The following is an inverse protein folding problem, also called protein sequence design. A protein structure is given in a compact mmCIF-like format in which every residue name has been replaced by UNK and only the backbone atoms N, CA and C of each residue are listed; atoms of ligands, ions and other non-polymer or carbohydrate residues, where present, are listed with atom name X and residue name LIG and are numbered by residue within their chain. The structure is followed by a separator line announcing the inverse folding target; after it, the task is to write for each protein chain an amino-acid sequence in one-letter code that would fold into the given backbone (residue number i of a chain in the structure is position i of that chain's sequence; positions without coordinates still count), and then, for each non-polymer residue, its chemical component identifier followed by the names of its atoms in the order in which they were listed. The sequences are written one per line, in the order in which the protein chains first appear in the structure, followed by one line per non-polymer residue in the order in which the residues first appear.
data_IF_211140726209
#
_entry.id   IF_211140726209
#
_cell.length_a   1.000
_cell.length_b   1.000
_cell.length_c   1.000
_cell.angle_alpha   90.00
_cell.angle_beta   90.00
_cell.angle_gamma   90.00
#
_symmetry.space_group_name_H-M   'P 1'
#
loop_
_entity.id
_entity.type
_entity.pdbx_description
1 polymer ?
#
# COMPACT_ATOMS: atom_id res chain seq x y z
N UNK A 1 12.31 64.01 9.97
CA UNK A 1 11.94 63.03 10.90
C UNK A 1 11.47 61.66 9.98
N UNK A 2 12.26 60.66 10.98
CA UNK A 2 12.77 59.16 10.65
C UNK A 2 11.77 58.77 9.63
N UNK A 3 11.75 58.58 8.55
CA UNK A 3 11.65 57.03 7.67
C UNK A 3 12.28 55.57 7.10
N UNK A 4 12.72 55.50 9.03
CA UNK A 4 13.27 54.12 8.93
C UNK A 4 12.56 53.30 10.14
N UNK A 5 11.66 52.93 10.28
CA UNK A 5 11.08 52.32 11.22
C UNK A 5 9.91 51.30 11.03
N UNK A 6 9.47 51.07 9.71
CA UNK A 6 8.79 50.46 9.77
C UNK A 6 9.17 49.13 8.45
N UNK A 7 10.51 49.22 8.40
CA UNK A 7 10.95 47.69 7.44
C UNK A 7 11.58 46.44 8.12
N UNK A 8 11.39 46.46 9.45
CA UNK A 8 11.75 45.08 10.74
C UNK A 8 10.50 44.74 10.59
N UNK A 9 9.61 44.66 10.84
CA UNK A 9 8.41 44.00 11.04
C UNK A 9 7.84 42.76 10.37
N UNK A 10 8.56 42.39 9.05
CA UNK A 10 7.90 41.85 8.20
C UNK A 10 8.77 40.92 7.86
N UNK A 11 10.08 41.01 8.22
CA UNK A 11 10.90 39.53 8.02
C UNK A 11 10.99 38.49 9.19
N UNK A 12 10.18 38.28 9.97
CA UNK A 12 10.34 37.31 10.84
C UNK A 12 8.83 36.37 10.84
N UNK A 13 8.37 36.57 9.94
CA UNK A 13 7.23 35.31 9.48
C UNK A 13 7.22 34.24 8.36
N UNK A 14 8.50 34.49 7.79
CA UNK A 14 8.53 33.57 6.44
C UNK A 14 9.94 32.63 7.06
N UNK A 15 10.09 31.92 8.10
CA UNK A 15 11.67 31.25 7.98
C UNK A 15 11.00 29.81 9.03
N UNK A 16 9.63 29.41 9.28
CA UNK A 16 9.20 28.37 10.19
C UNK A 16 8.82 27.26 8.80
N UNK A 17 8.50 27.59 7.49
CA UNK A 17 8.83 26.33 6.36
C UNK A 17 9.29 25.59 5.57
N UNK A 18 10.80 25.96 6.38
CA UNK A 18 11.86 25.78 5.55
C UNK A 18 12.86 24.09 6.41
N UNK A 19 12.07 23.74 7.26
CA UNK A 19 12.79 22.26 7.77
C UNK A 19 11.82 21.39 7.22
N UNK A 20 10.95 20.94 6.19
CA UNK A 20 10.20 19.95 6.26
C UNK A 20 11.91 19.07 5.84
N UNK A 21 12.07 18.34 6.83
CA UNK A 21 13.21 17.05 6.60
C UNK A 21 12.67 16.38 5.61
N UNK A 22 13.44 16.21 4.43
CA UNK A 22 13.47 14.94 3.59
C UNK A 22 13.63 13.90 4.99
N UNK A 23 12.40 12.96 5.25
CA UNK A 23 12.31 12.17 5.63
C UNK A 23 12.67 11.04 4.90
N UNK A 24 13.66 10.44 5.44
CA UNK A 24 14.01 8.85 4.32
C UNK A 24 12.53 8.09 4.44
N UNK A 25 12.86 7.53 2.99
CA UNK A 25 11.02 6.89 2.41
C UNK A 25 11.22 5.58 3.49
N UNK A 26 12.45 5.41 4.02
CA UNK A 26 12.67 4.05 4.90
C UNK A 26 12.08 3.99 5.52
N UNK A 27 11.58 5.10 6.90
CA UNK A 27 10.74 5.22 7.98
C UNK A 27 9.70 6.05 8.29
N UNK A 28 8.67 5.81 6.97
CA UNK A 28 7.68 6.57 6.78
C UNK A 28 6.43 6.01 7.76
N UNK A 29 6.66 4.73 7.94
CA UNK A 29 5.27 4.66 8.99
C UNK A 29 5.32 5.16 10.37
N UNK A 30 7.00 4.95 10.56
CA UNK A 30 6.96 5.37 11.96
C UNK A 30 6.81 6.71 12.29
N UNK A 31 5.91 7.27 11.44
CA UNK A 31 5.97 8.93 11.99
C UNK A 31 3.96 8.87 11.75
N UNK A 32 3.71 7.37 11.67
CA UNK A 32 2.31 7.54 11.74
C UNK A 32 1.56 7.51 12.94
N UNK A 33 -0.01 7.76 13.49
CA UNK A 33 -0.42 7.48 14.38
C UNK A 33 -0.19 6.01 15.39
N UNK A 34 -0.06 5.87 16.34
CA UNK A 34 -0.09 4.58 16.72
C UNK A 34 -1.14 3.56 16.70
N UNK A 35 -2.58 4.41 16.99
CA UNK A 35 -3.97 4.44 16.52
C UNK A 35 -4.60 4.16 15.54
N UNK A 36 -3.80 4.86 14.27
CA UNK A 36 -4.24 4.97 13.16
C UNK A 36 -4.29 3.06 12.51
N UNK A 37 -5.44 2.43 11.95
CA UNK A 37 -5.83 1.46 11.57
C UNK A 37 -5.36 1.57 10.03
N UNK A 38 -4.58 0.09 9.58
CA UNK A 38 -3.59 -0.01 8.88
C UNK A 38 -4.93 -0.34 7.17
N UNK A 39 -6.02 -0.11 7.33
CA UNK A 39 -6.74 -0.40 6.49
C UNK A 39 -7.34 0.98 5.73
N UNK A 40 -6.70 2.36 6.64
CA UNK A 40 -7.01 3.41 6.60
C UNK A 40 -5.49 4.06 6.08
N UNK A 41 -4.33 3.02 5.74
CA UNK A 41 -3.21 3.90 4.87
C UNK A 41 -3.56 4.14 3.55
N UNK A 42 -2.75 4.56 2.66
CA UNK A 42 -2.29 4.52 1.50
C UNK A 42 -0.70 4.15 1.14
N UNK A 43 -0.66 2.75 0.76
CA UNK A 43 0.45 1.92 1.03
C UNK A 43 1.11 1.87 -0.52
N UNK A 44 2.07 1.98 -0.43
CA UNK A 44 2.92 1.52 -1.72
C UNK A 44 2.99 0.08 -1.78
N UNK A 45 2.82 -0.44 -2.53
CA UNK A 45 3.45 -1.92 -3.34
C UNK A 45 3.61 -2.12 -4.47
N UNK A 46 4.42 -3.53 -4.59
CA UNK A 46 4.91 -3.78 -6.31
C UNK A 46 4.05 -5.23 -6.28
N UNK A 47 3.93 -5.01 -7.78
CA UNK A 47 3.47 -6.36 -8.72
C UNK A 47 4.14 -7.03 -8.87
N UNK A 48 4.54 -8.86 -8.59
CA UNK A 48 5.45 -9.36 -9.43
C UNK A 48 6.96 -8.98 -8.67
N UNK A 49 7.24 -8.18 -7.34
CA UNK A 49 8.18 -7.73 -6.95
C UNK A 49 9.49 -8.50 -6.69
N UNK A 50 9.62 -9.34 -6.75
CA UNK A 50 10.63 -10.54 -7.39
C UNK A 50 11.65 -10.13 -8.32
N UNK A 51 10.52 -9.71 -9.83
CA UNK A 51 11.49 -9.78 -11.25
C UNK A 51 12.44 -8.74 -11.15
N UNK A 52 12.04 -7.77 -10.20
CA UNK A 52 13.74 -7.04 -10.15
C UNK A 52 15.30 -7.51 -9.49
N UNK A 53 14.81 -8.94 -8.67
CA UNK A 53 15.98 -9.65 -8.89
C UNK A 53 16.30 -10.37 -9.85
N UNK A 54 16.08 -10.34 -11.30
CA UNK A 54 16.79 -10.42 -12.74
C UNK A 54 16.14 -12.01 -12.53
N UNK A 55 16.60 -12.98 -13.87
CA UNK A 55 16.51 -13.98 -14.36
C UNK A 55 17.28 -15.14 -14.11
N UNK A 56 17.14 -16.23 -14.22
CA UNK A 56 17.88 -17.49 -14.21
C UNK A 56 18.50 -17.81 -15.60
N UNK A 57 19.37 -18.03 -15.45
CA UNK A 57 20.68 -18.60 -16.86
C UNK A 57 19.93 -18.24 -17.96
N UNK A 58 20.31 -19.12 -18.86
CA UNK A 58 19.71 -18.66 -20.24
C UNK A 58 18.24 -17.99 -20.74
N UNK A 59 17.50 -17.97 -19.39
CA UNK A 59 15.69 -17.33 -19.09
C UNK A 59 16.16 -15.63 -19.56
N UNK A 60 17.46 -15.22 -18.81
CA UNK A 60 17.64 -14.22 -18.50
C UNK A 60 17.10 -13.02 -19.71
N UNK A 61 17.36 -13.49 -21.00
CA UNK A 61 16.91 -12.41 -21.68
C UNK A 61 15.48 -12.37 -22.20
N UNK A 62 15.05 -13.66 -21.94
CA UNK A 62 13.43 -13.95 -22.41
C UNK A 62 12.78 -13.28 -20.79
N UNK A 63 13.77 -13.60 -19.77
CA UNK A 63 12.60 -12.48 -18.83
C UNK A 63 12.34 -11.35 -19.11
N UNK A 64 14.00 -10.69 -19.34
CA UNK A 64 14.17 -9.04 -19.41
C UNK A 64 13.05 -8.70 -20.31
N UNK A 65 12.94 -9.55 -21.67
CA UNK A 65 11.62 -9.07 -22.57
C UNK A 65 10.11 -9.25 -22.31
N UNK A 66 9.86 -10.12 -21.67
CA UNK A 66 8.25 -10.52 -21.40
C UNK A 66 7.95 -10.90 -20.10
N UNK A 67 8.49 -10.57 -18.88
CA UNK A 67 8.41 -10.61 -17.42
C UNK A 67 8.73 -10.09 -16.33
N UNK A 68 9.62 -9.02 -17.19
CA UNK A 68 9.85 -7.90 -16.22
C UNK A 68 8.90 -6.66 -15.73
N UNK A 69 8.44 -6.62 -14.39
CA UNK A 69 7.54 -5.38 -14.45
C UNK A 69 8.15 -4.52 -12.86
N UNK A 70 9.25 -5.19 -12.25
CA UNK A 70 9.98 -4.20 -11.60
C UNK A 70 11.50 -3.59 -11.89
N UNK A 71 12.43 -2.96 -11.20
CA UNK A 71 14.09 -2.81 -11.87
C UNK A 71 14.38 -2.85 -10.69
N UNK A 72 14.15 -2.96 -9.28
CA UNK A 72 14.55 -2.78 -8.57
C UNK A 72 14.80 -4.02 -7.96
N UNK A 73 15.74 -4.38 -6.71
CA UNK A 73 15.19 -5.65 -5.74
C UNK A 73 14.24 -5.27 -4.77
N UNK A 74 14.08 -6.22 -3.51
CA UNK A 74 13.12 -6.13 -2.62
C UNK A 74 13.94 -5.03 -1.50
N UNK A 75 15.28 -4.82 -1.34
CA UNK A 75 15.82 -3.98 -0.29
C UNK A 75 15.77 -2.85 -1.64
N UNK A 76 16.17 -2.41 -2.23
CA UNK A 76 15.94 -1.23 -2.94
C UNK A 76 14.22 -0.69 -2.99
N UNK A 77 13.64 -1.56 -3.28
CA UNK A 77 12.12 -1.51 -3.19
C UNK A 77 11.66 -0.71 -2.06
N UNK A 78 11.95 -1.35 -0.81
CA UNK A 78 12.47 -1.10 0.76
C UNK A 78 12.60 0.83 0.79
N UNK A 79 13.54 0.59 0.45
CA UNK A 79 14.38 1.79 0.48
C UNK A 79 13.72 2.93 -0.13
N UNK A 80 13.10 2.33 -1.29
CA UNK A 80 12.01 3.67 -2.18
C UNK A 80 10.48 4.20 -0.87
N UNK A 81 10.55 3.17 -0.36
CA UNK A 81 9.11 3.35 0.44
C UNK A 81 8.00 2.37 0.35
N UNK A 82 8.73 1.14 -0.50
CA UNK A 82 7.37 0.19 -0.86
C UNK A 82 7.23 -0.60 0.89
N UNK A 83 5.94 -0.89 0.90
CA UNK A 83 5.66 -1.76 2.20
C UNK A 83 4.82 -2.77 1.38
N UNK A 84 4.02 -3.03 0.77
CA UNK A 84 2.98 -4.39 -0.02
C UNK A 84 4.05 -5.16 -1.30
N UNK A 85 4.17 -5.93 -1.55
CA UNK A 85 5.16 -7.05 -2.06
C UNK A 85 4.29 -8.04 -2.44
N UNK A 86 4.10 -7.94 -3.58
CA UNK A 86 3.33 -9.64 -4.51
C UNK A 86 4.24 -10.84 -5.00
N UNK A 87 4.37 -11.59 -3.75
CA UNK A 87 5.01 -13.10 -4.29
C UNK A 87 4.38 -13.78 -4.78
N UNK A 88 5.09 -14.63 -5.85
CA UNK A 88 4.68 -15.62 -6.93
C UNK A 88 5.53 -16.80 -6.92
N UNK A 89 5.64 -17.54 -5.50
CA UNK A 89 6.12 -18.85 -5.83
C UNK A 89 5.96 -19.81 -6.44
N UNK A 90 6.47 -20.47 -7.25
CA UNK A 90 6.04 -22.01 -7.34
C UNK A 90 6.93 -23.27 -6.82
N UNK A 91 6.81 -24.38 -7.23
CA UNK A 91 7.63 -25.62 -6.24
C UNK A 91 8.51 -25.75 -7.52
N UNK A 92 10.03 -25.35 -6.70
CA UNK A 92 11.30 -26.17 -7.71
C UNK A 92 12.45 -27.21 -6.91
N UNK A 93 11.62 -28.32 -6.80
CA UNK A 93 12.21 -29.44 -5.83
C UNK A 93 11.84 -29.59 -4.56
N UNK A 94 12.84 -29.11 -3.68
CA UNK A 94 12.18 -28.78 -2.27
C UNK A 94 12.45 -27.11 -1.68
N UNK A 95 12.26 -26.23 -2.60
CA UNK A 95 12.51 -24.89 -2.91
C UNK A 95 10.69 -24.07 -2.79
N UNK A 96 11.03 -22.87 -3.14
CA UNK A 96 9.64 -22.20 -3.15
C UNK A 96 10.34 -21.12 -4.36
N UNK A 97 10.43 -21.13 -5.34
CA UNK A 97 11.28 -20.19 -6.32
C UNK A 97 9.97 -19.18 -6.82
N UNK A 98 10.25 -18.37 -6.84
CA UNK A 98 9.28 -16.76 -7.20
C UNK A 98 9.58 -17.06 -8.84
N UNK A 99 8.18 -17.02 -9.44
CA UNK A 99 8.07 -17.04 -10.77
C UNK A 99 7.31 -15.84 -10.81
N UNK A 100 7.66 -15.47 -12.51
CA UNK A 100 6.07 -14.90 -13.47
C UNK A 100 6.24 -16.21 -14.74
N UNK A 101 4.51 -16.86 -14.41
CA UNK A 101 4.38 -17.94 -15.15
C UNK A 101 5.12 -18.39 -15.16
N UNK A 102 5.78 -19.68 -16.63
CA UNK A 102 7.11 -20.01 -16.36
C UNK A 102 8.34 -19.98 -16.28
N UNK A 103 8.82 -18.49 -16.07
CA UNK A 103 9.81 -17.80 -16.31
C UNK A 103 10.68 -18.11 -14.92
N UNK A 104 11.65 -17.83 -14.41
CA UNK A 104 12.30 -18.05 -13.03
C UNK A 104 12.91 -17.03 -13.22
N UNK A 105 12.39 -16.35 -11.61
CA UNK A 105 13.39 -15.20 -11.41
C UNK A 105 14.61 -15.69 -10.27
N UNK A 106 15.52 -14.71 -10.19
CA UNK A 106 16.83 -15.45 -9.00
C UNK A 106 16.75 -15.86 -7.25
N UNK A 107 15.58 -15.40 -7.39
CA UNK A 107 14.93 -15.14 -5.91
C UNK A 107 14.14 -16.34 -5.47
N UNK A 108 14.25 -17.06 -4.67
CA UNK A 108 13.48 -17.57 -3.62
C UNK A 108 12.16 -16.85 -2.48
N UNK A 109 10.85 -17.82 -2.46
CA UNK A 109 10.42 -17.16 -1.28
C UNK A 109 11.36 -17.20 0.21
N UNK A 110 12.10 -18.15 0.71
CA UNK A 110 12.57 -18.03 1.54
C UNK A 110 13.48 -16.65 1.27
N UNK A 111 14.13 -16.44 0.70
CA UNK A 111 15.38 -15.24 0.48
C UNK A 111 14.44 -13.87 0.44
N UNK A 112 13.08 -13.80 -0.14
CA UNK A 112 12.10 -12.52 0.09
C UNK A 112 12.14 -12.49 1.11
N UNK A 113 11.42 -13.56 2.12
CA UNK A 113 10.43 -13.33 3.53
C UNK A 113 12.51 -13.14 4.48
N UNK A 114 13.30 -14.09 4.38
CA UNK A 114 14.27 -13.60 5.29
C UNK A 114 14.77 -11.98 5.05
N UNK A 115 15.29 -11.43 3.71
CA UNK A 115 15.38 -9.97 3.39
C UNK A 115 14.49 -9.09 4.24
N UNK A 116 13.33 -9.85 4.25
CA UNK A 116 12.00 -8.33 4.68
C UNK A 116 11.70 -8.90 6.22
N UNK A 117 12.56 -9.65 7.11
CA UNK A 117 12.35 -9.82 8.52
C UNK A 117 13.87 -9.25 8.31
N UNK A 118 14.91 -9.03 8.09
CA UNK A 118 16.31 -8.35 8.28
C UNK A 118 15.86 -7.06 7.95
N UNK A 119 15.11 -6.28 7.03
CA UNK A 119 15.00 -5.27 7.17
C UNK A 119 13.43 -4.97 8.21
N UNK A 120 13.08 -5.57 8.61
CA UNK A 120 11.75 -4.86 10.01
C UNK A 120 13.05 -5.02 11.16
N UNK A 121 13.91 -6.03 11.53
CA UNK A 121 14.83 -5.63 12.47
C UNK A 121 15.46 -4.87 12.52
N UNK A 122 16.05 -4.08 11.57
CA UNK A 122 17.10 -3.03 10.85
C UNK A 122 15.67 -1.77 11.55
N UNK A 123 14.66 -1.83 10.92
CA UNK A 123 13.13 -0.53 10.71
C UNK A 123 12.01 -1.01 11.95
N UNK A 124 12.63 -1.16 12.84
CA UNK A 124 11.13 -1.91 14.11
C UNK A 124 10.17 -1.09 14.06
N UNK A 125 9.94 0.48 13.29
CA UNK A 125 8.56 1.10 13.43
C UNK A 125 7.99 1.02 11.96
N UNK A 126 8.38 0.12 11.01
CA UNK A 126 7.99 -0.15 9.89
C UNK A 126 7.20 -1.31 9.91
N UNK A 127 6.29 -1.92 8.99
CA UNK A 127 5.64 -2.98 8.77
C UNK A 127 5.97 -3.21 7.18
N UNK A 128 5.67 -5.24 6.87
CA UNK A 128 5.82 -5.27 5.32
C UNK A 128 4.20 -6.17 5.41
N UNK A 129 3.53 -6.04 4.15
CA UNK A 129 2.35 -6.16 3.78
C UNK A 129 2.90 -7.59 2.55
N UNK A 130 2.76 -8.73 2.46
CA UNK A 130 3.00 -9.92 1.68
C UNK A 130 1.81 -10.74 1.08
N UNK A 131 1.43 -10.41 0.09
CA UNK A 131 0.75 -10.86 -0.75
C UNK A 131 1.26 -12.20 -1.38
N UNK A 132 0.99 -13.51 -1.12
CA UNK A 132 1.56 -14.29 -2.28
C UNK A 132 0.44 -15.46 -3.03
N UNK A 133 0.47 -15.32 -3.85
CA UNK A 133 -0.11 -16.40 -5.08
C UNK A 133 0.52 -17.62 -5.05
N UNK A 134 0.26 -19.12 -5.29
CA UNK A 134 1.05 -19.83 -5.92
C UNK A 134 1.12 -19.71 -7.40
N UNK A 135 2.18 -19.69 -8.25
CA UNK A 135 2.16 -19.26 -9.98
C UNK A 135 2.24 -20.95 -10.27
N UNK A 136 1.07 -21.39 -10.55
CA UNK A 136 1.08 -22.82 -10.86
C UNK A 136 1.38 -22.84 -12.10
N UNK A 137 1.59 -21.84 -13.24
CA UNK A 137 1.95 -22.61 -14.34
C UNK A 137 3.82 -22.41 -14.46
N UNK A 138 4.22 -22.69 -12.96
CA UNK A 138 5.88 -22.35 -12.87
C UNK A 138 5.83 -24.34 -12.85
N UNK A 139 4.90 -25.35 -11.76
CA UNK A 139 5.07 -26.39 -11.86
C UNK A 139 4.13 -27.28 -12.03
N UNK A 140 3.30 -26.76 -12.63
CA UNK A 140 1.64 -27.36 -13.32
C UNK A 140 1.02 -27.88 -11.79
N UNK A 141 0.55 -27.07 -10.86
CA UNK A 141 -0.09 -27.09 -9.61
C UNK A 141 0.96 -27.66 -8.57
N UNK A 142 1.84 -28.20 -8.15
CA UNK A 142 1.93 -28.92 -7.60
C UNK A 142 1.58 -29.50 -5.72
N UNK A 143 1.71 -30.39 -6.07
CA UNK A 143 0.93 -31.08 -4.05
C UNK A 143 1.95 -30.82 -2.97
N UNK A 144 3.14 -30.24 -3.23
CA UNK A 144 3.77 -30.69 -2.10
C UNK A 144 4.25 -28.53 -1.80
N UNK A 145 3.42 -27.59 -2.42
CA UNK A 145 2.79 -26.89 -2.63
C UNK A 145 2.74 -26.25 -0.88
N UNK A 146 1.76 -27.27 -0.29
CA UNK A 146 1.42 -26.76 1.11
C UNK A 146 2.33 -27.39 2.11
N UNK A 147 3.04 -28.45 1.84
CA UNK A 147 4.01 -29.20 2.92
C UNK A 147 5.14 -28.06 2.87
N UNK A 148 5.83 -27.14 1.66
CA UNK A 148 6.63 -26.17 1.61
C UNK A 148 6.42 -24.77 2.57
N UNK A 149 5.26 -24.64 1.82
CA UNK A 149 4.85 -23.54 2.49
C UNK A 149 4.14 -23.16 3.85
N UNK A 150 4.04 -24.80 4.81
CA UNK A 150 4.01 -24.88 5.73
C UNK A 150 5.61 -24.60 6.60
N UNK A 151 6.32 -25.40 6.17
CA UNK A 151 7.72 -25.60 6.54
C UNK A 151 8.10 -24.16 6.52
N UNK A 152 8.25 -23.61 5.26
CA UNK A 152 8.71 -21.69 5.59
C UNK A 152 8.38 -21.17 6.65
N UNK A 153 6.91 -21.34 6.89
CA UNK A 153 6.49 -20.32 7.43
C UNK A 153 6.50 -20.52 9.35
N UNK A 154 6.75 -21.59 9.47
CA UNK A 154 7.27 -22.25 10.85
C UNK A 154 8.34 -22.28 11.21
N UNK A 155 9.34 -21.23 10.42
CA UNK A 155 10.57 -21.15 10.60
C UNK A 155 10.55 -19.99 11.63
N UNK A 156 11.75 -20.23 12.08
CA UNK A 156 11.39 -19.17 13.88
C UNK A 156 11.71 -17.69 13.64
N UNK A 157 12.86 -17.32 12.47
CA UNK A 157 12.83 -15.54 11.76
C UNK A 157 11.26 -14.79 11.43
N UNK A 158 10.66 -16.35 10.25
CA UNK A 158 9.38 -15.71 10.35
C UNK A 158 8.32 -15.76 10.72
N UNK A 159 8.13 -17.00 11.66
CA UNK A 159 7.08 -16.47 12.90
C UNK A 159 7.07 -15.29 13.74
N UNK A 160 8.48 -14.87 14.59
CA UNK A 160 9.10 -13.77 15.27
C UNK A 160 8.35 -12.46 14.84
N UNK A 161 8.16 -12.65 13.39
CA UNK A 161 7.68 -11.24 12.86
C UNK A 161 6.15 -11.65 12.53
N UNK A 162 5.94 -12.58 11.91
CA UNK A 162 4.27 -12.71 11.34
C UNK A 162 3.40 -12.62 12.81
N UNK A 163 2.34 -11.78 11.86
CA UNK A 163 1.17 -11.14 12.73
C UNK A 163 0.07 -11.72 11.82
N UNK A 164 -0.87 -12.27 12.84
CA UNK A 164 -2.29 -13.01 12.54
C UNK A 164 -3.40 -11.57 12.11
N UNK A 165 -3.74 -11.46 10.83
CA UNK A 165 -5.14 -10.42 10.14
C UNK A 165 -5.75 -10.52 11.53
N UNK A 166 -6.19 -9.01 11.53
CA UNK A 166 -7.80 -8.44 12.41
C UNK A 166 -8.03 -7.17 11.25
N UNK A 167 -9.35 -7.20 10.74
CA UNK A 167 -10.31 -6.72 9.90
C UNK A 167 -9.66 -4.87 10.59
N UNK A 168 -9.61 -4.85 12.07
CA UNK A 168 -9.31 -3.45 12.61
C UNK A 168 -7.48 -3.41 13.05
N UNK A 169 -7.05 -3.87 12.30
CA UNK A 169 -5.51 -4.15 12.84
C UNK A 169 -4.67 -2.76 12.82
N UNK A 170 -4.20 -2.42 13.71
CA UNK A 170 -3.74 -0.36 14.10
C UNK A 170 -2.48 -0.69 13.73
N UNK A 171 -1.67 0.43 13.48
CA UNK A 171 0.03 1.06 13.31
C UNK A 171 0.78 -0.18 14.39
N UNK A 172 -0.04 0.48 15.92
CA UNK A 172 1.19 0.45 16.86
C UNK A 172 1.19 -1.90 16.53
N UNK A 173 0.21 -2.63 15.85
CA UNK A 173 0.48 -3.93 16.46
C UNK A 173 0.72 -4.33 15.20
N UNK A 174 1.33 -4.08 14.36
CA UNK A 174 1.75 -4.45 13.05
C UNK A 174 3.25 -3.82 13.43
N UNK A 175 4.15 -2.96 13.77
CA UNK A 175 5.22 -2.04 13.48
C UNK A 175 6.21 -3.47 13.86
N UNK A 176 7.31 -3.75 13.00
CA UNK A 176 8.10 -4.73 13.02
C UNK A 176 7.74 -5.74 12.64
N UNK A 177 6.62 -6.36 12.17
CA UNK A 177 5.92 -6.86 11.74
C UNK A 177 5.40 -7.14 10.28
N UNK A 178 5.62 -8.89 9.64
CA UNK A 178 5.43 -9.02 8.62
C UNK A 178 3.86 -9.72 8.32
N UNK A 179 2.84 -8.82 7.56
CA UNK A 179 1.27 -9.29 7.61
C UNK A 179 1.26 -10.34 6.48
N UNK A 180 1.51 -11.91 6.48
CA UNK A 180 1.02 -12.71 5.23
C UNK A 180 -0.33 -12.52 4.72
N UNK A 181 -0.71 -12.68 3.95
CA UNK A 181 -2.22 -12.47 2.92
C UNK A 181 -2.04 -13.38 1.71
N UNK A 182 -2.76 -14.61 1.98
CA UNK A 182 -2.14 -15.61 0.90
C UNK A 182 -3.61 -15.82 -0.10
N UNK A 183 -3.58 -16.05 -1.68
CA UNK A 183 -4.75 -15.91 -2.25
C UNK A 183 -4.84 -17.72 -2.67
N UNK A 184 -3.90 -18.09 -2.17
CA UNK A 184 -3.61 -20.50 -1.86
C UNK A 184 -3.99 -20.31 -0.70
N UNK A 185 -4.41 -21.65 -0.22
CA UNK A 185 -4.70 -22.03 0.84
C UNK A 185 -3.54 -23.28 1.02
N UNK A 186 -2.59 -22.97 1.66
CA UNK A 186 -1.65 -23.93 2.33
C UNK A 186 -1.86 -24.98 3.71
N UNK A 187 -2.73 -24.52 4.87
CA UNK A 187 -3.07 -24.56 6.11
C UNK A 187 -4.20 -24.50 6.22
N UNK A 188 -4.86 -25.11 7.50
CA UNK A 188 -6.61 -25.75 8.08
C UNK A 188 -6.29 -23.95 8.94
N UNK A 189 -5.38 -23.21 9.39
CA UNK A 189 -4.99 -22.25 10.32
C UNK A 189 -4.64 -20.98 9.56
N UNK A 190 -5.06 -20.30 8.79
CA UNK A 190 -3.88 -19.29 8.12
C UNK A 190 -3.13 -18.37 9.37
N UNK A 191 -1.96 -18.64 8.63
CA UNK A 191 -0.60 -17.62 9.33
C UNK A 191 -1.09 -16.11 8.49
N UNK A 192 -1.16 -15.21 9.61
CA UNK A 192 -1.52 -13.50 8.49
C UNK A 192 -3.45 -14.19 8.33
N UNK A 193 -3.52 -14.00 7.07
CA UNK A 193 -4.67 -14.16 6.14
C UNK A 193 -4.90 -14.87 5.10
N UNK A 194 -5.76 -15.35 4.30
CA UNK A 194 -6.41 -15.42 3.18
C UNK A 194 -7.07 -14.87 2.09
N UNK A 195 -6.59 -14.43 1.42
CA UNK A 195 -7.56 -13.70 0.33
C UNK A 195 -8.41 -14.48 -0.46
N UNK A 196 -9.84 -14.12 -0.19
CA UNK A 196 -10.88 -14.83 -1.26
C UNK A 196 -11.77 -14.13 -1.99
N UNK A 197 -12.02 -14.75 -2.93
CA UNK A 197 -12.48 -14.05 -3.83
C UNK A 197 -12.14 -13.17 -4.77
N UNK A 198 -10.76 -13.38 -5.37
CA UNK A 198 -9.76 -12.42 -5.82
C UNK A 198 -10.16 -12.47 -7.64
N UNK A 199 -10.38 -11.85 -8.34
CA UNK A 199 -11.06 -11.19 -9.82
C UNK A 199 -10.41 -10.26 -10.18
N UNK A 200 -9.86 -10.37 -11.45
CA UNK A 200 -9.60 -9.72 -12.51
C UNK A 200 -10.71 -8.95 -13.22
N UNK A 201 -11.83 -9.02 -12.94
CA UNK A 201 -12.64 -8.13 -13.62
C UNK A 201 -12.21 -6.35 -13.76
N UNK A 202 -12.73 -5.71 -14.37
CA UNK A 202 -12.97 -4.34 -14.68
C UNK A 202 -13.46 -3.56 -13.98
N UNK A 203 -14.98 -4.29 -13.40
CA UNK A 203 -16.30 -3.95 -12.36
C UNK A 203 -15.96 -4.70 -11.22
N UNK A 204 -14.64 -4.11 -10.42
CA UNK A 204 -14.67 -4.15 -9.36
C UNK A 204 -16.16 -4.50 -8.34
N UNK A 205 -17.54 -3.14 -8.61
CA UNK A 205 -18.01 -2.94 -8.00
C UNK A 205 -19.52 -4.01 -8.28
N UNK A 206 -19.34 -4.60 -9.64
CA UNK A 206 -20.58 -6.31 -9.65
C UNK A 206 -19.82 -7.56 -9.17
N UNK A 207 -18.49 -7.35 -8.30
CA UNK A 207 -17.93 -8.84 -8.26
C UNK A 207 -18.86 -9.11 -6.73
N UNK A 208 -19.05 -10.34 -6.49
CA UNK A 208 -18.87 -11.00 -5.20
C UNK A 208 -17.55 -10.15 -4.33
N UNK A 209 -17.79 -9.01 -3.29
CA UNK A 209 -16.45 -8.44 -2.59
C UNK A 209 -15.49 -9.77 -1.79
N UNK A 210 -14.64 -9.07 -2.42
CA UNK A 210 -12.95 -9.76 -1.73
C UNK A 210 -13.29 -10.04 -0.51
N UNK A 211 -12.60 -10.98 0.04
CA UNK A 211 -12.44 -10.93 1.80
C UNK A 211 -11.16 -11.44 1.73
N UNK A 212 -10.89 -10.73 3.21
CA UNK A 212 -9.49 -11.58 3.81
C UNK A 212 -9.74 -11.95 5.24
N UNK A 213 -9.88 -13.74 5.30
CA UNK A 213 -10.13 -14.32 5.99
C UNK A 213 -9.01 -14.57 6.96
N UNK A 214 -8.75 -14.46 8.24
CA UNK A 214 -7.83 -14.35 9.25
C UNK A 214 -8.37 -15.69 10.53
N UNK A 215 -7.67 -15.94 11.56
CA UNK A 215 -7.94 -17.10 12.19
C UNK A 215 -9.26 -17.15 12.81
N UNK A 216 -9.89 -15.67 13.34
CA UNK A 216 -11.23 -15.30 14.18
C UNK A 216 -12.19 -14.25 13.21
N UNK A 217 -11.34 -13.93 12.58
CA UNK A 217 -12.19 -12.66 11.78
C UNK A 217 -12.25 -12.06 10.35
N UNK A 218 -12.67 -11.85 9.90
CA UNK A 218 -12.83 -11.60 8.50
C UNK A 218 -13.02 -10.08 7.76
N UNK A 219 -12.85 -9.66 6.59
CA UNK A 219 -12.88 -7.95 6.46
C UNK A 219 -13.25 -8.61 4.78
N UNK A 220 -14.16 -7.49 4.23
CA UNK A 220 -13.87 -7.10 3.17
C UNK A 220 -13.10 -6.83 2.81
N UNK A 221 -12.45 -6.62 1.36
CA UNK A 221 -11.35 -6.50 0.58
C UNK A 221 -12.08 -5.81 -0.74
N UNK A 222 -12.28 -4.83 -1.03
CA UNK A 222 -12.38 -4.56 -2.98
C UNK A 222 -11.03 -4.66 -3.16
N UNK A 223 -11.10 -5.15 -4.67
CA UNK A 223 -9.96 -6.09 -5.07
C UNK A 223 -10.42 -5.75 -7.04
N UNK A 224 -9.53 -4.46 -7.54
CA UNK A 224 -8.99 -4.12 -8.81
C UNK A 224 -7.76 -4.71 -9.23
N UNK A 225 -7.73 -6.10 -10.02
CA UNK A 225 -7.04 -6.55 -10.79
C UNK A 225 -7.12 -6.63 -11.89
N UNK A 226 -7.79 -5.46 -12.96
CA UNK A 226 -7.67 -6.10 -14.46
C UNK A 226 -6.61 -5.65 -15.04
N UNK A 227 -5.85 -6.60 -15.59
CA UNK A 227 -4.56 -6.88 -15.80
C UNK A 227 -4.07 -7.12 -17.76
N UNK A 228 -4.68 -7.29 -18.09
CA UNK A 228 -5.19 -7.38 -19.64
C UNK A 228 -5.55 -6.47 -20.15
N UNK A 229 -4.57 -5.27 -21.00
CA UNK A 229 -5.22 -4.24 -21.67
C UNK A 229 -4.90 -4.13 -22.89
N UNK A 230 -4.41 -5.88 -23.72
CA UNK A 230 -4.22 -5.64 -25.09
C UNK A 230 -5.30 -5.35 -26.21
N UNK A 231 -6.46 -5.63 -25.68
CA UNK A 231 -7.61 -5.12 -26.21
C UNK A 231 -7.70 -3.21 -26.60
N UNK A 232 -8.09 -2.76 -27.63
CA UNK A 232 -8.44 -1.77 -27.79
C UNK A 232 -9.56 -0.67 -26.81
N UNK A 233 -9.05 -0.02 -26.72
CA UNK A 233 -9.69 0.84 -25.11
C UNK A 233 -9.75 -0.12 -24.35
N UNK A 234 -9.06 -0.69 -23.74
CA UNK A 234 -8.64 -1.49 -22.43
C UNK A 234 -8.14 -0.50 -21.27
N UNK A 235 -6.88 0.08 -21.93
CA UNK A 235 -6.11 1.04 -20.98
C UNK A 235 -6.77 1.83 -20.43
N UNK A 236 -7.94 2.41 -21.07
CA UNK A 236 -8.55 3.41 -20.69
C UNK A 236 -9.68 3.09 -19.57
N UNK A 237 -10.59 1.77 -19.76
CA UNK A 237 -11.42 0.97 -18.72
C UNK A 237 -10.60 0.48 -17.99
N UNK A 238 -9.02 0.44 -18.04
CA UNK A 238 -8.44 -0.11 -16.71
C UNK A 238 -8.20 1.26 -15.66
N UNK A 239 -7.97 2.26 -16.61
CA UNK A 239 -7.71 4.03 -16.03
C UNK A 239 -9.04 4.23 -15.13
N UNK A 240 -10.60 4.23 -15.25
CA UNK A 240 -11.63 4.32 -15.01
C UNK A 240 -11.83 3.39 -13.59
N UNK A 241 -11.36 1.87 -13.80
CA UNK A 241 -11.35 1.02 -12.75
C UNK A 241 -10.48 1.70 -11.49
N UNK A 242 -9.23 1.92 -11.66
CA UNK A 242 -9.14 2.41 -10.80
C UNK A 242 -9.18 3.82 -10.28
N UNK A 243 -9.48 4.62 -10.40
CA UNK A 243 -10.09 5.98 -10.36
C UNK A 243 -11.36 5.97 -9.42
N UNK A 244 -12.38 5.07 -10.04
CA UNK A 244 -13.80 4.43 -9.73
C UNK A 244 -13.83 3.92 -7.83
N UNK A 245 -12.16 3.28 -8.07
CA UNK A 245 -12.20 2.29 -7.02
C UNK A 245 -11.44 3.29 -5.60
N UNK A 246 -10.76 4.06 -6.29
CA UNK A 246 -9.91 5.88 -5.73
C UNK A 246 -11.06 6.45 -4.64
N UNK A 247 -11.76 6.94 -5.46
CA UNK A 247 -13.49 7.69 -4.98
C UNK A 247 -14.34 6.74 -3.97
N UNK A 248 -14.28 6.09 -4.61
CA UNK A 248 -14.74 4.97 -3.18
C UNK A 248 -14.33 5.06 -1.81
N UNK A 249 -13.06 4.42 -1.89
CA UNK A 249 -11.82 4.35 -0.88
C UNK A 249 -11.77 5.80 -0.15
N UNK A 250 -11.40 7.02 -0.58
CA UNK A 250 -11.00 8.34 -0.41
C UNK A 250 -12.34 8.77 0.35
N UNK A 251 -13.57 8.44 0.04
CA UNK A 251 -14.30 8.57 0.67
C UNK A 251 -15.23 7.87 2.63
N UNK A 252 -14.14 6.90 2.40
CA UNK A 252 -14.00 5.80 3.65
C UNK A 252 -13.53 6.30 4.92
N UNK A 253 -13.25 7.66 5.30
CA UNK A 253 -12.69 8.25 6.35
C UNK A 253 -12.89 7.91 7.45
N UNK A 254 -14.11 7.28 7.78
CA UNK A 254 -14.40 6.61 9.06
C UNK A 254 -14.11 5.11 8.93
N UNK A 255 -13.52 4.12 8.04
CA UNK A 255 -13.43 3.16 7.59
C UNK A 255 -12.29 2.78 8.63
N UNK A 256 -12.94 1.34 9.28
CA UNK A 256 -11.93 0.70 10.23
C UNK A 256 -11.76 -1.04 9.92
N UNK A 257 -12.02 -1.42 9.01
CA UNK A 257 -12.03 -2.70 8.61
C UNK A 257 -12.82 -3.03 7.20
N UNK A 258 -12.61 -2.16 6.19
CA UNK A 258 -13.25 -2.41 4.80
C UNK A 258 -11.14 -2.37 4.06
N UNK A 259 -10.57 -3.26 3.45
CA UNK A 259 -9.07 -3.03 2.71
C UNK A 259 -9.81 -3.14 1.32
N UNK A 260 -8.69 -2.44 0.89
CA UNK A 260 -8.41 -2.42 -0.31
C UNK A 260 -7.01 -2.53 -1.04
N UNK A 261 -7.22 -3.37 -2.40
CA UNK A 261 -6.16 -3.64 -3.07
C UNK A 261 -6.46 -3.26 -4.83
N UNK A 262 -5.71 -2.26 -4.82
CA UNK A 262 -5.93 -2.04 -6.05
C UNK A 262 -4.61 -1.64 -6.87
N UNK A 263 -4.95 -2.58 -8.18
CA UNK A 263 -3.65 -2.53 -8.93
C UNK A 263 -3.64 -1.56 -10.03
N UNK A 264 -2.89 -0.99 -10.53
CA UNK A 264 -2.14 -0.16 -11.39
C UNK A 264 -1.12 -0.65 -12.48
N UNK A 265 -0.61 -1.69 -11.90
CA UNK A 265 -0.39 -2.73 -12.74
C UNK A 265 -1.08 -3.87 -14.19
N UNK A 266 -0.57 -4.01 -15.10
CA UNK A 266 -0.90 -4.71 -16.22
C UNK A 266 -0.22 -4.65 -17.31
N UNK A 267 -0.44 -5.06 -18.39
CA UNK A 267 0.10 -5.09 -19.87
C UNK A 267 -0.71 -5.09 -21.03
N UNK A 268 -0.42 -3.69 -21.92
CA UNK A 268 -0.97 -3.35 -22.71
C UNK A 268 -0.19 -3.70 -24.35
N UNK A 269 0.82 -4.66 -24.34
CA UNK A 269 1.18 -4.56 -25.02
C UNK A 269 1.93 -6.18 -25.28
N UNK A 270 1.51 -7.01 -26.28
CA UNK A 270 1.31 -8.20 -26.27
C UNK A 270 2.49 -8.60 -27.68
N UNK A 271 2.91 -10.16 -27.98
CA UNK A 271 3.68 -10.90 -28.82
C UNK A 271 3.15 -12.20 -29.16
N UNK A 272 3.17 -12.54 -29.97
CA UNK A 272 3.16 -13.35 -30.31
C UNK A 272 4.20 -14.45 -30.52
N UNK A 273 4.29 -15.99 -29.75
CA UNK A 273 5.36 -16.76 -29.63
C UNK A 273 5.02 -18.11 -29.72
N UNK A 274 5.52 -19.08 -30.51
CA UNK A 274 5.12 -20.53 -31.00
C UNK A 274 3.26 -20.65 -31.30
N UNK A 275 2.94 -19.44 -31.27
CA UNK A 275 1.49 -19.80 -31.39
C UNK A 275 0.48 -19.32 -30.24
N UNK A 276 1.07 -19.02 -28.94
CA UNK A 276 1.09 -18.62 -27.71
C UNK A 276 0.97 -16.79 -27.76
N UNK A 277 -0.08 -16.14 -27.04
CA UNK A 277 0.14 -14.61 -26.65
C UNK A 277 0.74 -14.53 -26.00
N UNK A 278 1.81 -13.58 -25.66
CA UNK A 278 2.63 -13.43 -24.31
C UNK A 278 2.77 -11.87 -24.17
N UNK A 279 2.24 -11.73 -23.13
CA UNK A 279 2.51 -10.28 -22.31
C UNK A 279 4.50 -9.47 -22.82
N UNK A 280 4.92 -8.41 -22.92
CA UNK A 280 5.93 -8.07 -22.91
C UNK A 280 6.11 -6.79 -22.09
N UNK A 281 7.50 -6.66 -21.51
CA UNK A 281 7.86 -6.29 -20.07
C UNK A 281 7.69 -4.90 -20.84
N UNK A 282 7.77 -4.37 -22.16
CA UNK A 282 6.90 -2.65 -22.43
C UNK A 282 6.04 -2.72 -22.66
N UNK A 283 4.81 -3.93 -22.45
CA UNK A 283 3.77 -3.47 -22.25
C UNK A 283 3.13 -2.89 -21.40
N UNK A 284 4.12 -3.84 -19.82
CA UNK A 284 3.92 -3.13 -18.24
C UNK A 284 4.60 -1.87 -18.32
N UNK A 285 5.47 -1.31 -18.47
CA UNK A 285 6.00 -0.16 -19.11
C UNK A 285 4.75 0.91 -19.54
N UNK A 286 4.53 0.64 -20.56
CA UNK A 286 3.47 1.39 -21.43
C UNK A 286 2.66 1.48 -20.38
N UNK A 287 1.82 0.41 -19.88
CA UNK A 287 0.68 0.69 -18.99
C UNK A 287 0.74 1.38 -18.17
N UNK A 288 2.14 0.99 -17.04
CA UNK A 288 2.44 1.86 -15.68
C UNK A 288 2.96 3.20 -16.38
N UNK A 289 3.11 4.13 -17.26
CA UNK A 289 3.39 5.16 -17.70
C UNK A 289 1.89 5.98 -17.72
N UNK A 290 1.09 5.00 -17.63
CA UNK A 290 -0.28 5.53 -18.18
C UNK A 290 -1.10 5.98 -16.81
N UNK A 291 -0.99 4.52 -16.21
CA UNK A 291 -2.01 4.53 -14.98
C UNK A 291 -1.23 5.06 -13.55
N UNK A 292 0.26 5.04 -13.43
CA UNK A 292 0.82 5.31 -12.29
C UNK A 292 0.07 7.42 -12.44
N UNK A 293 0.57 7.56 -13.16
CA UNK A 293 0.16 8.99 -13.96
C UNK A 293 -1.41 9.26 -13.42
N UNK A 294 -2.27 8.66 -13.64
CA UNK A 294 -3.53 8.89 -13.44
C UNK A 294 -3.77 8.82 -12.22
N UNK A 295 -3.08 7.75 -11.46
CA UNK A 295 -3.19 7.70 -9.63
C UNK A 295 -2.37 9.20 -9.01
N UNK A 296 -1.31 9.44 -9.56
CA UNK A 296 -0.65 10.71 -9.08
C UNK A 296 -1.71 12.00 -9.39
N UNK A 297 -2.46 12.28 -10.41
CA UNK A 297 -3.24 13.08 -10.70
C UNK A 297 -4.41 12.88 -9.80
N UNK A 298 -4.40 12.29 -9.69
CA UNK A 298 -6.31 11.97 -8.81
C UNK A 298 -5.69 12.66 -7.00
N UNK A 299 -4.41 11.55 -6.72
CA UNK A 299 -4.03 12.06 -5.67
C UNK A 299 -3.56 13.62 -5.14
N UNK A 300 -3.35 14.89 -6.51
CA UNK A 300 -3.30 16.43 -6.37
C UNK A 300 -4.64 16.94 -5.95
N UNK A 301 -5.46 16.40 -6.04
CA UNK A 301 -7.18 16.95 -6.12
C UNK A 301 -7.87 16.37 -4.64
N UNK A 302 -7.28 15.54 -4.45
CA UNK A 302 -8.22 14.15 -3.35
C UNK A 302 -7.95 13.48 -2.33
N UNK A 303 -7.78 13.88 -1.32
CA UNK A 303 -6.95 13.59 -0.18
C UNK A 303 -7.97 12.30 0.57
N UNK A 304 -7.20 11.33 1.28
CA UNK A 304 -8.21 9.60 1.95
C UNK A 304 -7.33 8.87 1.07
N UNK A 305 -8.01 7.66 2.47
CA UNK A 305 -7.57 6.38 2.28
C UNK A 305 -7.48 6.08 0.52
N UNK A 306 -6.04 5.25 -0.06
CA UNK A 306 -6.50 4.74 -1.07
C UNK A 306 -6.35 3.15 -0.86
N UNK A 307 -5.89 2.68 0.22
CA UNK A 307 -5.60 1.19 0.68
C UNK A 307 -4.42 0.84 -0.03
N UNK A 308 -3.87 -0.20 0.02
CA UNK A 308 -2.43 -0.60 -1.30
C UNK A 308 -2.73 -0.78 -2.83
N UNK A 309 -1.76 -0.13 -3.05
CA UNK A 309 -1.67 0.74 -4.68
C UNK A 309 -0.71 -0.45 -5.22
N UNK A 310 -0.93 -1.33 -5.49
CA UNK A 310 0.53 -2.15 -6.63
C UNK A 310 0.33 -2.23 -7.71
N UNK A 311 1.78 -1.51 -7.80
CA UNK A 311 2.09 -0.74 -9.08
C UNK A 311 3.39 -1.99 -10.07
N UNK A 312 3.54 -1.81 -11.03
CA UNK A 312 4.94 -2.24 -12.18
C UNK A 312 5.41 -0.80 -11.88
N UNK A 313 6.71 -1.24 -11.73
CA UNK A 313 8.16 -0.31 -11.53
C UNK A 313 8.13 0.68 -10.37
N UNK A 314 7.76 0.40 -9.43
CA UNK A 314 7.34 1.35 -8.16
C UNK A 314 8.41 2.04 -7.82
N UNK A 315 9.71 1.48 -8.07
CA UNK A 315 10.86 1.95 -7.28
C UNK A 315 11.66 3.20 -7.94
N UNK A 316 10.92 3.10 -9.14
CA UNK A 316 11.66 4.16 -10.60
C UNK A 316 11.09 5.22 -11.24
N UNK A 317 11.12 6.25 -11.61
CA UNK A 317 10.51 6.98 -12.22
C UNK A 317 10.50 6.81 -13.83
N UNK A 318 11.32 6.26 -14.27
CA UNK A 318 12.25 5.78 -15.84
C UNK A 318 12.41 4.39 -15.66
N UNK A 319 12.06 3.71 -17.03
CA UNK A 319 12.45 2.45 -17.44
C UNK A 319 12.10 2.14 -18.41
N UNK A 320 13.32 1.92 -19.17
CA UNK A 320 13.67 1.78 -20.69
C UNK A 320 13.46 3.26 -21.40
N UNK A 321 12.58 3.19 -22.69
CA UNK A 321 12.18 4.15 -22.91
C UNK A 321 10.95 4.77 -22.14
N UNK A 322 9.94 4.71 -21.37
CA UNK A 322 8.85 5.09 -20.79
C UNK A 322 9.66 6.10 -19.26
N UNK A 323 8.49 7.16 -19.39
CA UNK A 323 7.97 7.54 -17.76
C UNK A 323 6.83 7.01 -16.99
N UNK A 324 7.68 6.04 -16.37
CA UNK A 324 6.53 4.82 -15.56
C UNK A 324 6.21 5.61 -14.48
N UNK A 325 6.65 6.44 -13.81
CA UNK A 325 6.19 7.68 -12.73
C UNK A 325 6.27 6.85 -11.10
N UNK A 326 6.72 5.70 -11.13
CA UNK A 326 6.19 4.58 -9.77
C UNK A 326 6.49 4.98 -8.30
N UNK A 327 8.37 5.83 -8.59
CA UNK A 327 9.24 6.68 -7.44
C UNK A 327 7.95 7.74 -7.03
N UNK A 328 7.76 8.43 -7.90
CA UNK A 328 6.80 9.67 -7.85
C UNK A 328 5.18 9.00 -7.05
N UNK A 329 4.79 8.07 -7.81
CA UNK A 329 3.70 7.66 -7.31
C UNK A 329 4.38 7.01 -5.66
N UNK A 330 4.88 6.00 -5.32
CA UNK A 330 5.18 5.69 -4.02
C UNK A 330 5.38 6.85 -3.49
N UNK A 331 5.88 8.15 -3.77
CA UNK A 331 6.02 9.39 -2.83
C UNK A 331 4.70 9.71 -2.54
N UNK A 332 4.19 10.35 -3.53
CA UNK A 332 2.60 10.84 -3.33
C UNK A 332 1.91 9.66 -2.57
N UNK A 333 2.01 8.62 -2.48
CA UNK A 333 0.95 7.55 -1.28
C UNK A 333 1.72 7.98 -0.40
N UNK A 334 2.92 7.94 -0.12
CA UNK A 334 3.40 8.38 1.50
C UNK A 334 2.88 9.82 2.15
N UNK A 335 2.95 10.55 0.93
CA UNK A 335 2.68 12.08 1.63
C UNK A 335 0.95 12.32 1.88
N UNK A 336 0.06 10.88 1.04
CA UNK A 336 -1.47 11.47 1.43
C UNK A 336 -1.50 11.02 2.48
N UNK A 337 -1.23 10.31 3.12
CA UNK A 337 -0.85 8.85 4.67
C UNK A 337 -0.85 10.47 5.83
N UNK A 338 0.24 11.59 5.32
CA UNK A 338 0.24 12.57 5.86
C UNK A 338 -0.58 13.69 5.91
N UNK A 339 -1.43 13.60 4.90
CA UNK A 339 -1.80 14.88 4.38
C UNK A 339 -3.09 14.33 5.23
N UNK A 340 -3.31 12.93 5.52
CA UNK A 340 -4.65 12.82 6.15
C UNK A 340 -4.89 12.79 7.22
N UNK A 341 -3.83 12.05 8.10
CA UNK A 341 -3.73 12.33 9.30
C UNK A 341 -3.35 13.80 10.54
N UNK A 342 -2.48 14.22 9.11
CA UNK A 342 -2.43 15.72 10.22
C UNK A 342 -4.39 16.55 10.34
N UNK A 343 -5.11 16.20 9.16
CA UNK A 343 -6.47 16.63 8.97
C UNK A 343 -6.99 16.31 10.16
N UNK A 344 -6.79 14.78 10.26
CA UNK A 344 -7.84 13.97 11.34
C UNK A 344 -7.20 14.78 13.05
N UNK A 345 -5.64 14.96 13.58
CA UNK A 345 -5.38 16.02 14.37
C UNK A 345 -5.93 17.10 14.62
N UNK A 346 -6.35 17.94 13.36
CA UNK A 346 -6.57 19.36 13.55
C UNK A 346 -8.09 19.34 13.88
N UNK A 347 -8.97 18.31 13.18
CA UNK A 347 -10.31 18.20 13.19
C UNK A 347 -10.64 17.59 15.10
N UNK A 348 -9.45 17.14 15.56
CA UNK A 348 -9.65 16.53 16.89
C UNK A 348 -9.60 18.09 18.25
N UNK A 349 -8.12 18.29 17.72
CA UNK A 349 -8.06 19.52 18.19
C UNK A 349 -9.12 20.68 18.24
N UNK A 350 -9.88 20.58 17.07
CA UNK A 350 -10.73 21.75 17.13
C UNK A 350 -12.28 20.97 17.65
N UNK A 351 -12.26 20.15 17.92
CA UNK A 351 -13.94 19.74 18.52
C UNK A 351 -12.89 19.76 19.92
N UNK A 352 -11.66 19.50 20.87
CA UNK A 352 -11.73 19.44 21.92
C UNK A 352 -11.47 20.81 22.59
N UNK A 353 -11.50 22.05 21.11
CA UNK A 353 -11.66 23.66 21.39
C UNK A 353 -12.78 23.77 21.82
N UNK A 354 -14.11 23.51 21.32
CA UNK A 354 -15.37 23.50 22.25
C UNK A 354 -15.65 23.59 23.75
N UNK A 355 -15.34 24.83 24.77
CA UNK A 355 -15.03 25.23 25.84
C UNK A 355 -16.81 24.30 26.28
N UNK A 356 -16.24 23.66 27.18
CA UNK A 356 -17.53 23.13 27.68
C UNK A 356 -17.88 24.25 29.29
N UNK A 357 -19.05 24.74 29.06
CA UNK A 357 -19.87 25.48 29.65
C UNK A 357 -20.29 25.00 31.03
N UNK A 358 -20.08 25.47 31.75
CA UNK A 358 -20.92 25.53 33.29
C UNK A 358 -21.92 26.27 33.73
N UNK A 359 -23.27 25.80 34.28
CA UNK A 359 -23.55 26.96 35.24
C UNK A 359 -23.04 27.44 36.22
N UNK A 360 -23.34 28.55 37.39
CA UNK A 360 -22.67 28.55 38.29
C UNK A 360 -23.13 27.48 39.50
N UNK A 361 -23.71 26.64 39.32
CA UNK A 361 -24.31 25.12 39.88
C UNK A 361 -23.32 23.99 39.86
N UNK A 362 -22.34 24.48 38.73
CA UNK A 362 -21.17 23.39 37.92
C UNK A 362 -21.88 22.29 37.10
N UNK A 363 -23.58 22.74 36.60
CA UNK A 363 -23.83 21.98 35.84
C UNK A 363 -23.49 22.00 34.19
N UNK A 364 -23.22 21.31 33.21
CA UNK A 364 -23.15 21.15 31.87
C UNK A 364 -24.32 22.21 31.28
N UNK A 365 -24.18 23.34 30.63
CA UNK A 365 -25.05 23.95 30.16
C UNK A 365 -24.38 24.86 28.60
N UNK A 366 -25.73 24.81 27.85
CA UNK A 366 -25.26 25.50 26.58
C UNK A 366 -26.71 27.34 26.91
N UNK A 367 -25.40 28.47 26.94
CA UNK A 367 -25.56 29.88 27.64
C UNK A 367 -27.28 30.03 26.20
N UNK A 368 -27.82 30.11 27.24
CA UNK A 368 -29.55 30.57 26.92
C UNK A 368 -29.93 31.66 26.73
N UNK A 369 -29.37 32.45 27.90
CA UNK A 369 -29.54 33.57 28.82
C UNK A 369 -28.27 34.61 28.90
N UNK A 370 -28.58 35.92 28.89
CA UNK A 370 -27.20 36.29 29.48
C UNK A 370 -27.17 36.26 31.00
N UNK A 371 -25.74 35.66 31.62
CA UNK A 371 -25.86 35.13 33.11
C UNK A 371 -23.92 34.43 33.13
N UNK A 372 -23.92 34.66 34.03
CA UNK A 372 -22.94 34.20 34.70
C UNK A 372 -21.94 32.70 34.55
N UNK A 373 -21.52 32.03 33.94
CA UNK A 373 -21.16 30.89 33.33
C UNK A 373 -19.65 30.64 34.12
N UNK A 374 -19.21 29.33 34.13
CA UNK A 374 -17.54 29.07 33.84
C UNK A 374 -17.45 27.93 32.95
N UNK A 375 -16.34 28.86 32.65
CA UNK A 375 -15.83 28.42 30.83
C UNK A 375 -14.15 28.11 31.07
N UNK A 376 -13.83 26.87 31.31
CA UNK A 376 -12.53 26.73 31.35
C UNK A 376 -11.76 26.97 32.65
N UNK A 377 -12.77 26.68 33.66
CA UNK A 377 -13.00 26.87 35.22
C UNK A 377 -12.77 28.61 35.77
N UNK A 378 -13.07 29.52 34.72
CA UNK A 378 -13.07 30.52 34.62
C UNK A 378 -14.36 31.20 34.57
N UNK A 379 -15.21 32.10 35.81
CA UNK A 379 -16.60 32.94 36.03
C UNK A 379 -16.23 34.16 34.93
N UNK A 380 -17.20 33.79 33.59
CA UNK A 380 -17.77 34.44 32.38
C UNK A 380 -18.96 35.27 32.13
N UNK A 381 -19.20 36.61 32.06
CA UNK A 381 -20.40 37.10 32.15
C UNK A 381 -20.45 36.91 30.80
N UNK A 382 -21.37 35.84 30.08
CA UNK A 382 -22.16 36.40 28.57
C UNK A 382 -23.40 37.03 28.59
N UNK A 383 -23.51 37.58 27.60
CA UNK A 383 -24.47 38.94 27.66
C UNK A 383 -25.31 38.92 26.93
#
# INVERSE_FOLDING_TARGET
MNTKAISRLFASTLLIFGNLLSASADDWMGRLPDDAYVCQLSIPGTHDCGTGHGFDGFLESLGDEYARTQDKDISEQWESGIRAFDLRPCVDGSTLRINHGIIQTKLTLEEALGTLCELLDKHPTEAAIVIIRHETDGDDGSNDWNSLMKALLARDEVKAHAINFSPSLKMHQIRGKLLILSRDEYATTPTGGFIRNWTHSSKYADQKNGRIVGRSAQATCFIQDFYDLSADGAKEVKRQSILTLLERTTGLSNNTRIWCINHTSGYSLTTSFFGSTLSTSDGYRDNAATQNQAVIDFLKEHHGTTGIIMMDYAAVDRSGNYDVQGLALTKALIENNFSVFATVEKTASDRASVPTIYDISGRRTIPTTTGIYIIQGRKVLLK
#
